data_IF_309850526562
#
_entry.id   IF_309850526562
#
_cell.length_a   1.000
_cell.length_b   1.000
_cell.length_c   1.000
_cell.angle_alpha   90.00
_cell.angle_beta   90.00
_cell.angle_gamma   90.00
#
_symmetry.space_group_name_H-M   'P 1'
#
loop_
_entity.id
_entity.type
_entity.pdbx_description
1 polymer ?
#
# COMPACT_ATOMS: atom_id res chain seq x y z
N UNK A 1 -51.80 -73.18 -19.84
CA UNK A 1 -52.34 -71.99 -19.22
C UNK A 1 -51.50 -71.19 -18.68
N UNK A 2 -50.33 -70.05 -18.49
CA UNK A 2 -49.82 -69.85 -17.65
C UNK A 2 -50.02 -68.33 -17.30
N UNK A 3 -50.94 -67.66 -16.44
CA UNK A 3 -50.67 -66.27 -16.24
C UNK A 3 -49.65 -65.52 -16.00
N UNK A 4 -49.70 -64.96 -16.54
CA UNK A 4 -48.56 -63.56 -16.23
C UNK A 4 -48.55 -62.53 -14.71
N UNK A 5 -47.90 -62.23 -13.76
CA UNK A 5 -47.99 -61.16 -13.07
C UNK A 5 -48.05 -60.03 -13.42
N UNK A 6 -49.09 -59.12 -13.72
CA UNK A 6 -49.00 -57.59 -13.79
C UNK A 6 -48.15 -57.08 -12.40
N UNK A 7 -47.13 -56.06 -12.76
CA UNK A 7 -45.96 -55.39 -12.21
C UNK A 7 -46.80 -53.83 -12.11
N UNK A 8 -47.66 -53.62 -10.58
CA UNK A 8 -47.99 -52.51 -10.24
C UNK A 8 -46.76 -51.33 -10.59
N UNK A 9 -46.94 -50.55 -11.23
CA UNK A 9 -45.86 -49.35 -11.03
C UNK A 9 -46.35 -48.23 -9.66
N UNK A 10 -45.35 -48.04 -8.79
CA UNK A 10 -45.87 -47.71 -7.57
C UNK A 10 -44.77 -46.31 -7.77
N UNK A 11 -44.68 -45.54 -7.41
CA UNK A 11 -43.69 -44.48 -6.90
C UNK A 11 -42.68 -43.55 -7.25
N UNK A 12 -42.51 -43.41 -8.52
CA UNK A 12 -41.54 -42.45 -9.31
C UNK A 12 -41.34 -40.95 -8.94
N UNK A 13 -42.91 -40.18 -8.82
CA UNK A 13 -43.28 -38.91 -8.83
C UNK A 13 -42.68 -38.46 -7.45
N UNK A 14 -43.24 -39.11 -6.27
CA UNK A 14 -42.80 -38.34 -5.08
C UNK A 14 -41.55 -38.09 -4.62
N UNK A 15 -40.54 -38.68 -5.11
CA UNK A 15 -39.08 -39.14 -4.92
C UNK A 15 -38.29 -37.40 -5.76
N UNK A 16 -38.74 -37.44 -6.44
CA UNK A 16 -38.04 -36.67 -7.99
C UNK A 16 -38.47 -35.09 -7.29
N UNK A 17 -39.64 -35.03 -7.01
CA UNK A 17 -40.41 -33.64 -6.78
C UNK A 17 -40.02 -33.49 -5.22
N UNK A 18 -38.71 -33.96 -4.30
CA UNK A 18 -38.53 -33.61 -3.06
C UNK A 18 -37.12 -33.40 -2.96
N UNK A 19 -36.20 -34.04 -3.95
CA UNK A 19 -35.12 -34.06 -4.56
C UNK A 19 -35.08 -32.73 -5.70
N UNK A 20 -35.68 -31.92 -6.03
CA UNK A 20 -35.89 -30.69 -6.73
C UNK A 20 -36.22 -29.93 -5.27
N UNK A 21 -37.01 -29.82 -4.90
CA UNK A 21 -37.55 -28.68 -3.26
C UNK A 21 -36.07 -28.85 -2.78
N UNK A 22 -35.31 -29.65 -2.21
CA UNK A 22 -34.15 -29.72 -1.82
C UNK A 22 -33.10 -28.96 -2.18
N UNK A 23 -33.20 -29.04 -3.45
CA UNK A 23 -32.01 -28.54 -4.65
C UNK A 23 -32.50 -26.71 -4.85
N UNK A 24 -33.73 -26.73 -4.93
CA UNK A 24 -33.74 -25.58 -4.59
C UNK A 24 -33.73 -24.40 -2.70
N UNK A 25 -34.09 -25.39 -1.78
CA UNK A 25 -33.88 -25.15 -0.86
C UNK A 25 -32.02 -24.55 -0.48
N UNK A 26 -31.24 -25.83 -0.71
CA UNK A 26 -29.63 -25.39 -0.90
C UNK A 26 -29.48 -24.27 -1.70
N UNK A 27 -29.87 -24.42 -3.03
CA UNK A 27 -29.75 -22.64 -3.72
C UNK A 27 -29.69 -21.53 -2.93
N UNK A 28 -31.40 -21.30 -2.65
CA UNK A 28 -31.74 -20.15 -1.87
C UNK A 28 -31.18 -19.86 -0.51
N UNK A 29 -30.66 -21.23 0.23
CA UNK A 29 -29.58 -20.62 1.21
C UNK A 29 -28.13 -20.56 0.58
N UNK A 30 -27.65 -20.61 -0.05
CA UNK A 30 -25.99 -20.44 -0.74
C UNK A 30 -26.47 -19.41 -1.60
N UNK A 31 -27.61 -18.90 -2.10
CA UNK A 31 -27.27 -17.40 -2.42
C UNK A 31 -27.58 -16.58 -1.38
N UNK A 32 -28.33 -16.83 0.00
CA UNK A 32 -28.66 -16.06 0.88
C UNK A 32 -27.10 -15.83 1.39
N UNK A 33 -26.31 -17.11 1.78
CA UNK A 33 -24.93 -16.67 2.15
C UNK A 33 -23.99 -15.90 1.21
N UNK A 34 -24.21 -16.33 0.33
CA UNK A 34 -23.53 -15.28 -0.78
C UNK A 34 -23.67 -13.78 -0.67
N UNK A 35 -25.27 -13.17 -0.37
CA UNK A 35 -25.38 -12.39 -0.08
C UNK A 35 -25.03 -11.20 1.24
N UNK A 36 -24.99 -11.87 1.98
CA UNK A 36 -24.47 -11.91 3.89
C UNK A 36 -22.79 -12.03 3.42
N UNK A 37 -22.01 -12.88 2.12
CA UNK A 37 -20.72 -12.50 2.47
C UNK A 37 -19.89 -11.39 2.56
N UNK A 38 -20.87 -10.37 2.03
CA UNK A 38 -20.22 -8.92 1.93
C UNK A 38 -20.29 -7.98 3.61
N UNK A 39 -20.09 -8.54 4.28
CA UNK A 39 -20.58 -8.02 5.83
C UNK A 39 -19.83 -8.62 6.83
N UNK A 40 -19.06 -9.29 6.94
CA UNK A 40 -17.60 -9.59 8.40
C UNK A 40 -16.46 -9.77 7.65
N UNK A 41 -15.95 -8.56 7.57
CA UNK A 41 -14.56 -8.60 7.47
C UNK A 41 -13.66 -8.97 8.46
N UNK A 42 -14.36 -9.03 9.98
CA UNK A 42 -13.90 -9.55 10.72
C UNK A 42 -12.83 -8.55 11.46
N UNK A 43 -13.07 -7.30 10.93
CA UNK A 43 -11.98 -6.18 11.51
C UNK A 43 -12.77 -5.54 12.21
N UNK A 44 -12.14 -4.91 13.60
CA UNK A 44 -13.12 -4.39 14.74
C UNK A 44 -12.77 -2.76 13.98
N UNK A 45 -13.93 -1.73 13.95
CA UNK A 45 -14.06 -0.34 13.78
C UNK A 45 -14.69 0.35 14.90
N UNK A 46 -13.77 1.94 14.87
CA UNK A 46 -14.55 2.66 15.86
C UNK A 46 -16.19 2.99 15.75
N UNK A 47 -16.50 3.39 16.60
CA UNK A 47 -18.16 3.69 16.49
C UNK A 47 -18.60 4.31 15.30
N UNK A 48 -19.57 3.88 14.36
CA UNK A 48 -19.83 4.52 13.48
C UNK A 48 -19.57 4.43 12.72
N UNK A 49 -18.50 3.76 12.29
CA UNK A 49 -17.70 2.91 11.33
C UNK A 49 -18.09 1.69 10.95
N UNK A 50 -17.78 0.97 10.02
CA UNK A 50 -17.95 0.37 8.96
C UNK A 50 -17.60 -0.52 8.03
N UNK A 51 -16.73 -1.78 8.27
CA UNK A 51 -15.85 -2.17 7.49
C UNK A 51 -16.42 -3.01 6.14
N UNK A 52 -16.27 -3.28 4.82
CA UNK A 52 -16.61 -3.89 3.93
C UNK A 52 -15.25 -4.22 2.75
N UNK A 53 -15.52 -5.92 2.77
CA UNK A 53 -14.78 -6.22 1.54
C UNK A 53 -14.95 -5.68 0.50
N UNK A 54 -14.06 -4.87 -0.40
CA UNK A 54 -14.58 -4.37 -1.79
C UNK A 54 -13.61 -5.18 -2.69
N UNK A 55 -12.27 -6.06 -2.94
CA UNK A 55 -11.59 -6.23 -3.45
C UNK A 55 -10.69 -7.86 -2.85
N UNK A 56 -11.15 -8.89 -3.88
CA UNK A 56 -10.98 -10.02 -3.26
C UNK A 56 -9.91 -10.63 -4.14
N UNK A 57 -8.98 -11.97 -3.60
CA UNK A 57 -8.35 -12.65 -4.44
C UNK A 57 -7.06 -11.86 -5.41
N UNK A 58 -6.90 -10.65 -5.17
CA UNK A 58 -5.73 -10.41 -5.08
C UNK A 58 -4.22 -10.55 -4.79
N UNK A 59 -3.39 -11.39 -4.72
CA UNK A 59 -1.81 -11.37 -4.50
C UNK A 59 -1.22 -11.14 -3.83
N UNK A 60 -1.79 -11.23 -1.91
CA UNK A 60 -0.52 -10.15 -1.55
C UNK A 60 -0.59 -8.73 -1.98
N UNK A 61 -1.73 -7.81 -1.63
CA UNK A 61 -2.09 -6.59 -1.71
C UNK A 61 -0.82 -5.57 -0.80
N UNK A 62 -0.41 -4.88 -1.50
CA UNK A 62 0.97 -4.14 -0.60
C UNK A 62 0.89 -2.46 -0.34
N UNK A 63 0.22 -1.81 -1.60
CA UNK A 63 0.04 -0.97 -1.75
C UNK A 63 -1.34 -0.23 -2.01
N UNK A 64 -2.02 0.97 -1.94
CA UNK A 64 -3.05 1.27 -2.70
C UNK A 64 -2.78 2.84 -2.92
N UNK A 65 -2.93 3.52 -3.83
CA UNK A 65 -3.63 4.91 -4.54
C UNK A 65 -4.75 4.93 -5.47
N UNK A 66 -5.29 6.15 -5.14
CA UNK A 66 -6.42 5.85 -6.55
C UNK A 66 -5.43 7.22 -7.63
N UNK A 67 -6.31 7.08 -8.37
CA UNK A 67 -5.61 7.36 -10.04
C UNK A 67 -6.48 8.89 -10.17
N UNK A 68 -5.88 8.93 -11.42
CA UNK A 68 -6.72 10.07 -11.44
C UNK A 68 -8.25 10.01 -11.93
N UNK A 69 -8.61 8.89 -12.51
CA UNK A 69 -9.87 8.20 -12.94
C UNK A 69 -10.77 7.80 -12.09
N UNK A 70 -10.73 8.19 -10.32
CA UNK A 70 -10.97 7.19 -9.60
C UNK A 70 -11.14 6.15 -9.13
N UNK A 71 -10.41 5.13 -10.04
CA UNK A 71 -9.86 3.79 -9.98
C UNK A 71 -8.94 3.68 -8.69
N UNK A 72 -9.35 2.67 -8.00
CA UNK A 72 -8.27 2.15 -6.99
C UNK A 72 -7.31 1.38 -7.88
N UNK A 73 -5.97 1.85 -7.55
CA UNK A 73 -4.74 1.06 -7.99
C UNK A 73 -4.25 0.46 -7.01
N UNK A 74 -3.61 -0.93 -7.16
CA UNK A 74 -3.37 -1.73 -6.18
C UNK A 74 -1.99 -2.48 -6.62
N UNK A 75 -1.13 -2.17 -5.83
CA UNK A 75 0.24 -2.92 -6.02
C UNK A 75 0.25 -4.67 -5.51
N UNK A 76 0.64 -5.20 -5.76
CA UNK A 76 0.55 -6.78 -5.13
C UNK A 76 1.86 -7.15 -5.38
N UNK A 77 2.61 -8.06 -4.70
CA UNK A 77 3.51 -9.15 -4.93
C UNK A 77 3.21 -10.35 -5.80
N UNK A 78 1.79 -10.15 -6.21
CA UNK A 78 1.31 -11.36 -7.26
C UNK A 78 1.18 -12.99 -6.42
N UNK A 79 0.95 -13.67 -6.94
CA UNK A 79 0.72 -15.40 -5.99
C UNK A 79 1.79 -15.62 -5.99
N UNK A 80 2.38 -15.95 -7.49
CA UNK A 80 3.37 -16.66 -7.66
C UNK A 80 4.78 -16.84 -7.34
N UNK A 81 5.32 -15.04 -6.71
CA UNK A 81 6.56 -14.88 -7.05
C UNK A 81 7.76 -14.85 -8.02
N UNK A 82 6.94 -15.10 -9.53
CA UNK A 82 7.45 -15.15 -10.46
C UNK A 82 8.06 -13.62 -11.13
N UNK A 83 7.16 -12.67 -10.73
CA UNK A 83 7.50 -11.09 -11.15
C UNK A 83 7.86 -10.68 -9.80
N UNK A 84 8.34 -9.13 -10.27
CA UNK A 84 8.42 -8.40 -8.65
C UNK A 84 7.08 -7.59 -8.30
N UNK A 85 6.09 -7.79 -9.40
CA UNK A 85 4.87 -7.53 -8.53
C UNK A 85 4.03 -7.19 -9.85
N UNK A 86 2.46 -6.97 -9.19
CA UNK A 86 1.56 -6.75 -10.19
C UNK A 86 0.59 -5.82 -9.87
N UNK A 87 0.09 -5.01 -10.82
CA UNK A 87 -0.23 -3.77 -11.05
C UNK A 87 -1.63 -3.66 -11.29
N UNK A 88 -3.16 -3.51 -10.23
CA UNK A 88 -4.52 -3.80 -10.55
C UNK A 88 -5.22 -2.12 -10.22
N UNK A 89 -6.01 -1.71 -11.53
CA UNK A 89 -6.35 -0.64 -11.73
C UNK A 89 -8.25 -1.37 -11.45
N UNK A 90 -8.69 -0.96 -10.57
CA UNK A 90 -10.31 -1.51 -9.94
C UNK A 90 -11.04 -0.66 -9.67
N UNK A 91 -12.60 -0.39 -10.72
CA UNK A 91 -13.51 0.37 -9.95
C UNK A 91 -14.01 -0.44 -8.95
N UNK A 92 -13.59 0.72 -7.80
CA UNK A 92 -14.41 0.03 -6.49
C UNK A 92 -15.67 0.99 -5.72
N UNK A 93 -16.20 1.39 -6.85
CA UNK A 93 -17.68 1.89 -6.54
C UNK A 93 -18.79 1.29 -6.46
N UNK A 94 -19.03 0.20 -7.18
CA UNK A 94 -19.63 -0.85 -6.97
C UNK A 94 -19.93 -1.34 -5.05
N UNK A 95 -21.31 -2.22 -5.06
CA UNK A 95 -21.68 -2.83 -3.85
C UNK A 95 -21.02 -4.51 -4.03
N UNK A 96 -20.54 -4.69 -4.61
CA UNK A 96 -20.42 -6.03 -4.97
C UNK A 96 -18.51 -6.28 -4.72
N UNK A 97 -18.01 -7.15 -4.37
CA UNK A 97 -16.60 -7.18 -4.12
C UNK A 97 -16.14 -7.73 -5.63
N UNK A 98 -14.95 -6.70 -5.90
CA UNK A 98 -14.10 -7.27 -7.19
C UNK A 98 -13.22 -8.52 -6.97
N UNK A 99 -13.90 -9.47 -7.43
CA UNK A 99 -12.47 -10.92 -8.11
C UNK A 99 -11.14 -10.29 -8.86
N UNK A 100 -10.17 -9.44 -7.73
CA UNK A 100 -8.88 -9.18 -8.68
C UNK A 100 -8.27 -10.46 -9.35
N UNK A 101 -8.40 -11.57 -9.26
CA UNK A 101 -7.83 -12.74 -9.96
C UNK A 101 -8.44 -12.72 -11.16
N UNK A 102 -9.47 -12.51 -11.28
CA UNK A 102 -9.74 -12.68 -12.91
C UNK A 102 -10.05 -11.20 -13.56
N UNK A 103 -9.43 -10.21 -13.00
CA UNK A 103 -9.47 -8.97 -13.38
C UNK A 103 -7.83 -8.42 -14.27
N UNK A 104 -8.06 -7.37 -15.33
CA UNK A 104 -6.82 -7.00 -16.12
C UNK A 104 -5.65 -6.78 -15.18
N UNK A 105 -4.31 -6.95 -15.34
CA UNK A 105 -3.27 -6.66 -14.52
C UNK A 105 -1.91 -6.67 -15.20
N UNK A 106 -0.97 -5.85 -14.78
CA UNK A 106 0.10 -5.64 -15.51
C UNK A 106 1.26 -6.05 -14.55
N UNK A 107 1.62 -6.94 -14.81
CA UNK A 107 2.66 -8.15 -14.48
C UNK A 107 3.89 -7.12 -14.24
N UNK A 108 4.78 -6.84 -13.52
CA UNK A 108 6.10 -6.30 -13.55
C UNK A 108 7.42 -7.08 -13.70
N UNK A 109 8.89 -7.46 -14.12
CA UNK A 109 9.59 -8.50 -14.38
C UNK A 109 10.28 -7.95 -13.42
N UNK A 110 11.00 -8.92 -12.62
CA UNK A 110 12.25 -8.86 -11.98
C UNK A 110 12.98 -7.92 -12.76
N UNK A 111 13.26 -7.20 -12.02
CA UNK A 111 15.37 -6.46 -12.49
C UNK A 111 16.36 -7.26 -12.26
N UNK A 112 17.65 -6.84 -13.48
CA UNK A 112 18.49 -8.06 -13.15
C UNK A 112 19.10 -7.45 -11.98
N UNK A 113 18.87 -8.11 -10.70
CA UNK A 113 19.16 -8.30 -9.78
C UNK A 113 19.73 -9.48 -9.11
N UNK A 114 20.85 -9.38 -8.28
CA UNK A 114 21.36 -10.78 -7.93
C UNK A 114 20.20 -11.49 -6.47
N UNK A 115 19.34 -10.44 -6.15
CA UNK A 115 18.24 -10.54 -5.10
C UNK A 115 16.99 -10.71 -5.74
N UNK A 116 16.04 -10.90 -5.33
CA UNK A 116 15.18 -11.45 -6.15
C UNK A 116 14.29 -10.19 -5.68
N UNK A 117 14.36 -8.51 -6.16
CA UNK A 117 13.80 -7.59 -6.01
C UNK A 117 11.84 -7.50 -5.56
N UNK A 118 11.70 -7.11 -4.94
CA UNK A 118 10.30 -6.77 -5.07
C UNK A 118 9.62 -5.52 -5.28
N UNK A 119 8.61 -4.93 -6.18
CA UNK A 119 7.79 -3.79 -5.72
C UNK A 119 7.62 -3.68 -4.27
N UNK A 120 7.96 -2.64 -3.58
CA UNK A 120 7.14 -2.05 -2.20
C UNK A 120 6.78 -0.82 -1.91
N UNK A 121 6.71 -0.01 -3.28
CA UNK A 121 6.04 1.03 -3.14
C UNK A 121 5.48 2.15 -3.96
N UNK A 122 4.77 2.83 -4.04
CA UNK A 122 3.81 2.91 -4.85
C UNK A 122 3.25 4.56 -4.62
N UNK A 123 3.36 5.74 -6.02
CA UNK A 123 3.01 7.08 -5.74
C UNK A 123 1.95 6.94 -7.39
N UNK A 124 1.22 7.46 -7.29
CA UNK A 124 0.55 8.24 -8.35
C UNK A 124 0.87 9.34 -8.91
N UNK A 125 1.14 10.14 -10.22
CA UNK A 125 1.01 11.49 -10.54
C UNK A 125 -0.44 12.19 -10.64
N UNK A 126 -1.16 12.73 -10.16
CA UNK A 126 -2.56 13.24 -10.17
C UNK A 126 -2.70 14.07 -11.73
N UNK A 127 -2.18 14.23 -12.00
CA UNK A 127 -1.51 14.84 -13.63
C UNK A 127 -1.95 14.09 -15.01
N UNK A 128 -0.90 13.06 -14.86
CA UNK A 128 -1.07 11.89 -15.33
C UNK A 128 -1.41 11.13 -15.49
N UNK A 129 -1.73 10.49 -14.17
CA UNK A 129 -2.61 9.47 -13.98
C UNK A 129 -1.13 8.20 -14.05
N UNK A 130 0.25 8.45 -14.15
CA UNK A 130 1.15 7.55 -14.33
C UNK A 130 2.11 6.42 -12.92
N UNK A 131 2.43 5.83 -13.28
CA UNK A 131 2.81 5.23 -11.72
C UNK A 131 4.44 5.46 -11.53
N UNK A 132 4.38 5.40 -10.25
CA UNK A 132 5.68 5.39 -9.84
C UNK A 132 5.93 4.45 -9.09
N UNK A 133 6.88 3.31 -9.32
CA UNK A 133 7.01 2.05 -8.29
C UNK A 133 8.52 1.46 -7.47
N UNK A 134 8.20 1.74 -6.78
CA UNK A 134 9.94 1.71 -6.01
C UNK A 134 10.13 -0.08 -5.57
N UNK A 135 11.61 -0.52 -5.97
CA UNK A 135 12.14 -1.49 -6.03
C UNK A 135 12.58 -1.97 -4.92
N UNK A 136 12.46 -2.96 -3.62
CA UNK A 136 12.97 -3.01 -2.33
C UNK A 136 14.14 -3.71 -3.26
N UNK A 137 15.38 -3.92 -2.43
CA UNK A 137 16.22 -4.81 -2.64
C UNK A 137 17.28 -4.23 -3.88
N UNK A 138 16.23 -3.90 -4.97
CA UNK A 138 16.66 -3.49 -6.52
C UNK A 138 17.32 -2.10 -6.29
N UNK A 139 16.85 -1.44 -5.02
CA UNK A 139 17.32 0.24 -5.09
C UNK A 139 16.97 0.90 -6.02
N UNK A 140 15.67 0.86 -6.89
CA UNK A 140 15.40 1.78 -8.06
C UNK A 140 13.84 1.96 -7.81
N UNK A 141 13.34 2.82 -8.67
CA UNK A 141 12.40 3.81 -8.87
C UNK A 141 12.22 3.22 -10.17
N UNK A 142 11.21 2.46 -10.77
CA UNK A 142 10.36 3.03 -12.21
C UNK A 142 9.11 4.04 -12.46
N UNK A 143 8.96 4.28 -13.17
CA UNK A 143 8.00 4.83 -13.95
C UNK A 143 6.85 4.02 -14.90
N UNK A 144 6.07 3.97 -14.77
CA UNK A 144 4.85 2.76 -15.87
C UNK A 144 3.99 3.73 -15.87
N UNK A 145 4.15 4.21 -17.52
CA UNK A 145 3.16 5.45 -18.00
C UNK A 145 1.71 4.94 -18.28
N UNK A 146 0.51 5.32 -18.46
CA UNK A 146 -0.60 5.23 -18.78
C UNK A 146 -0.92 4.06 -20.21
N UNK A 147 0.04 4.04 -20.95
CA UNK A 147 -0.21 3.54 -22.33
C UNK A 147 1.14 1.63 -21.55
N UNK A 148 1.09 1.89 -20.25
CA UNK A 148 1.86 0.65 -19.85
C UNK A 148 3.68 0.32 -20.43
N UNK A 149 3.78 1.93 -20.62
CA UNK A 149 5.54 1.87 -20.77
C UNK A 149 6.07 1.47 -19.55
N UNK A 150 7.12 0.56 -19.34
CA UNK A 150 7.87 0.83 -18.18
C UNK A 150 9.19 1.67 -18.26
N UNK A 151 9.75 2.57 -17.82
CA UNK A 151 11.34 2.96 -17.70
C UNK A 151 11.80 3.15 -16.29
N UNK A 152 12.91 3.06 -16.12
CA UNK A 152 13.68 2.99 -15.05
C UNK A 152 14.30 4.57 -14.55
N UNK A 153 13.30 4.87 -13.74
CA UNK A 153 13.60 6.59 -13.80
C UNK A 153 14.42 6.72 -12.59
N UNK A 154 15.19 6.20 -11.35
CA UNK A 154 16.17 6.88 -10.39
C UNK A 154 16.19 5.50 -9.91
N UNK A 155 17.62 5.75 -9.83
CA UNK A 155 19.00 4.51 -9.05
C UNK A 155 19.72 4.79 -8.08
N UNK A 156 20.41 4.10 -7.19
CA UNK A 156 21.44 4.70 -6.51
C UNK A 156 20.93 4.99 -4.83
N UNK A 157 19.62 4.35 -4.87
CA UNK A 157 19.15 4.01 -3.39
C UNK A 157 19.82 3.22 -2.85
N UNK A 158 20.06 3.43 -1.23
CA UNK A 158 21.70 2.67 -0.61
C UNK A 158 20.05 1.18 0.24
N UNK A 159 19.20 2.10 0.57
CA UNK A 159 18.09 0.56 1.58
C UNK A 159 16.37 1.62 0.85
N UNK A 160 16.09 1.21 0.05
CA UNK A 160 14.72 1.11 -0.41
C UNK A 160 13.96 0.36 0.05
N UNK A 161 12.99 0.75 0.89
CA UNK A 161 12.00 0.29 2.01
C UNK A 161 10.97 -0.33 1.87
N UNK A 162 9.77 -1.84 1.87
CA UNK A 162 8.61 -1.79 1.25
C UNK A 162 7.33 -0.73 2.13
N UNK A 163 6.70 -0.16 1.97
CA UNK A 163 5.62 1.16 2.36
C UNK A 163 5.52 1.87 1.74
N UNK A 164 5.21 3.29 2.43
CA UNK A 164 4.96 4.48 1.21
C UNK A 164 6.30 4.82 1.49
N UNK A 165 7.39 4.74 0.64
CA UNK A 165 8.49 4.79 0.62
C UNK A 165 9.60 6.17 -0.40
N UNK A 166 7.93 6.09 -1.38
CA UNK A 166 8.21 6.81 -2.35
C UNK A 166 7.02 7.93 -2.19
N UNK A 167 6.86 9.24 -2.85
CA UNK A 167 5.95 9.68 -2.72
C UNK A 167 6.16 10.78 -4.29
N UNK A 168 4.94 11.62 -4.43
CA UNK A 168 5.41 12.79 -5.27
C UNK A 168 4.91 13.62 -4.54
N UNK A 169 5.25 14.99 -4.74
CA UNK A 169 4.68 16.23 -4.38
C UNK A 169 4.33 16.94 -4.80
N UNK A 170 4.04 18.56 -4.94
CA UNK A 170 2.97 19.48 -5.38
C UNK A 170 3.08 19.33 -6.62
N UNK A 171 4.82 19.94 -7.15
CA UNK A 171 5.61 19.92 -7.93
C UNK A 171 5.61 18.77 -8.73
N UNK A 172 5.51 17.52 -8.41
CA UNK A 172 5.36 16.46 -9.39
C UNK A 172 6.72 15.90 -8.83
N UNK A 173 7.73 16.49 -8.31
CA UNK A 173 9.10 15.69 -8.02
C UNK A 173 8.82 14.65 -7.13
N UNK A 174 10.03 13.82 -7.33
CA UNK A 174 9.41 12.43 -6.68
C UNK A 174 10.66 12.82 -5.46
N UNK A 175 9.94 12.11 -4.37
CA UNK A 175 10.38 12.34 -2.94
C UNK A 175 11.02 10.55 -2.81
N UNK A 176 11.89 10.44 -2.36
CA UNK A 176 12.16 9.03 -2.08
C UNK A 176 12.79 9.31 -0.84
N UNK A 177 12.41 8.07 0.39
CA UNK A 177 13.03 8.00 1.89
C UNK A 177 14.32 6.80 1.00
N UNK A 178 15.03 6.66 1.95
CA UNK A 178 16.20 6.21 1.97
C UNK A 178 17.05 5.72 3.15
N UNK A 179 17.73 5.08 3.32
CA UNK A 179 19.16 5.13 4.97
C UNK A 179 20.25 4.63 4.77
N UNK A 180 20.78 5.99 4.96
CA UNK A 180 22.39 5.52 4.89
C UNK A 180 22.76 4.20 6.35
N UNK A 181 23.51 3.11 5.63
CA UNK A 181 23.93 2.15 6.66
C UNK A 181 25.02 1.81 6.72
N UNK A 182 25.96 1.05 7.73
CA UNK A 182 26.97 0.95 8.20
C UNK A 182 27.15 -1.06 6.78
N UNK A 183 26.22 -1.32 6.45
CA UNK A 183 26.63 -2.33 5.54
C UNK A 183 26.30 -1.63 3.83
N UNK A 184 26.04 -1.23 4.18
CA UNK A 184 26.05 0.19 2.25
C UNK A 184 27.73 0.65 1.99
N UNK A 185 27.81 1.77 3.24
CA UNK A 185 28.75 2.76 3.51
C UNK A 185 30.10 1.75 3.17
N UNK A 186 30.75 2.17 2.36
CA UNK A 186 32.12 2.01 1.87
C UNK A 186 32.40 0.85 1.04
N UNK A 187 30.97 0.28 0.46
CA UNK A 187 31.02 -0.61 -0.90
C UNK A 187 31.05 0.34 -2.10
N UNK A 188 32.29 0.02 -2.68
CA UNK A 188 32.21 0.54 -4.52
C UNK A 188 31.16 0.53 -5.18
N UNK A 189 30.48 -0.36 -4.87
CA UNK A 189 28.65 0.09 -5.61
C UNK A 189 27.59 1.09 -4.91
N UNK A 190 28.03 1.58 -3.81
CA UNK A 190 27.17 2.76 -3.16
C UNK A 190 27.87 3.64 -2.27
N UNK A 191 28.85 4.51 -3.27
CA UNK A 191 29.21 5.51 -2.58
C UNK A 191 28.43 6.38 -1.63
N UNK A 192 29.00 7.03 -0.19
CA UNK A 192 28.07 7.72 0.35
C UNK A 192 27.59 9.05 -0.86
N UNK A 193 26.39 8.98 -0.43
CA UNK A 193 25.83 10.45 -1.66
C UNK A 193 26.39 12.05 -1.15
N UNK A 194 26.59 12.77 -2.52
CA UNK A 194 27.14 13.91 -2.43
C UNK A 194 26.36 14.77 -0.80
N UNK A 195 27.52 15.28 -0.18
CA UNK A 195 27.71 16.20 0.97
C UNK A 195 26.97 15.62 2.07
N UNK A 196 27.11 14.10 1.91
CA UNK A 196 27.23 13.72 3.83
C UNK A 196 28.32 13.57 4.66
N UNK A 197 29.41 13.69 3.91
CA UNK A 197 30.61 14.20 4.22
C UNK A 197 31.09 15.47 5.06
N UNK A 198 29.69 16.23 5.04
CA UNK A 198 29.58 17.39 5.66
C UNK A 198 28.89 17.01 7.38
N UNK A 199 28.33 15.98 7.79
CA UNK A 199 27.27 15.21 8.79
C UNK A 199 28.49 14.16 9.38
N UNK A 200 29.62 14.17 8.52
CA UNK A 200 31.21 13.46 9.48
C UNK A 200 31.26 11.92 8.89
N UNK A 201 32.52 11.22 8.87
CA UNK A 201 32.36 9.81 8.58
C UNK A 201 31.62 9.30 8.92
N UNK A 202 30.78 8.43 8.56
CA UNK A 202 30.44 6.75 8.62
C UNK A 202 28.89 7.84 9.30
N UNK A 203 28.20 8.68 8.90
CA UNK A 203 26.77 8.91 8.78
C UNK A 203 26.01 7.82 8.59
N UNK A 204 24.85 7.66 10.00
CA UNK A 204 23.61 6.52 9.80
C UNK A 204 22.91 7.04 9.61
N UNK A 205 21.81 6.76 9.32
CA UNK A 205 20.56 7.14 9.67
C UNK A 205 19.43 7.28 8.50
N UNK A 206 18.75 7.95 8.44
CA UNK A 206 17.67 8.39 7.60
C UNK A 206 18.23 9.56 6.14
N UNK A 207 17.67 9.08 5.10
CA UNK A 207 18.10 10.22 3.83
C UNK A 207 16.42 10.36 2.99
N UNK A 208 16.42 11.31 2.74
CA UNK A 208 15.24 11.52 2.07
C UNK A 208 15.56 12.58 0.56
N UNK A 209 15.62 11.82 -0.12
CA UNK A 209 15.63 12.65 -1.88
C UNK A 209 14.79 13.17 -2.03
N UNK A 210 14.93 14.81 -3.15
CA UNK A 210 13.90 15.35 -3.23
C UNK A 210 14.14 15.22 -5.28
N UNK A 211 14.00 14.81 -6.31
CA UNK A 211 14.33 14.88 -7.19
C UNK A 211 13.01 15.29 -8.74
N UNK A 212 13.51 16.08 -9.59
CA UNK A 212 12.78 16.55 -10.83
C UNK A 212 12.85 15.32 -11.63
N UNK A 213 11.99 14.96 -11.86
CA UNK A 213 12.18 13.28 -13.19
C UNK A 213 11.39 14.34 -15.03
N UNK A 214 11.61 15.70 -15.04
CA UNK A 214 11.60 15.84 -16.41
C UNK A 214 12.37 16.52 -17.10
N UNK A 215 11.98 17.20 -18.08
CA UNK A 215 12.83 18.62 -19.14
C UNK A 215 14.06 18.05 -19.16
N UNK A 216 14.46 17.00 -19.94
CA UNK A 216 15.82 16.82 -20.80
C UNK A 216 16.60 16.23 -19.51
N UNK A 217 16.29 15.90 -18.38
CA UNK A 217 17.18 15.50 -17.57
C UNK A 217 17.78 13.99 -17.68
N UNK A 218 18.79 13.95 -18.04
CA UNK A 218 19.06 11.90 -18.05
C UNK A 218 18.89 11.40 -17.41
N UNK A 219 17.73 10.03 -17.90
CA UNK A 219 17.08 9.00 -16.95
C UNK A 219 17.72 7.66 -17.78
N UNK A 220 18.40 6.71 -16.36
CA UNK A 220 17.73 6.93 -14.67
C UNK A 220 18.69 8.29 -13.90
N UNK A 221 17.97 8.90 -12.97
CA UNK A 221 18.47 9.96 -11.99
C UNK A 221 19.55 8.95 -11.32
N UNK A 222 21.22 9.52 -11.09
CA UNK A 222 21.60 8.73 -10.38
C UNK A 222 21.66 9.63 -8.86
N UNK A 223 21.01 9.01 -7.56
CA UNK A 223 20.78 9.26 -6.19
C UNK A 223 21.92 9.07 -5.51
N UNK A 224 22.54 8.52 -5.86
CA UNK A 224 24.41 8.46 -5.49
C UNK A 224 24.92 9.73 -5.89
N UNK A 225 24.60 10.20 -6.84
CA UNK A 225 25.76 11.45 -7.33
C UNK A 225 24.38 12.71 -6.82
N UNK A 226 23.94 13.08 -6.34
CA UNK A 226 22.76 14.19 -5.74
C UNK A 226 22.83 14.26 -4.23
N UNK A 227 23.04 15.29 -3.62
CA UNK A 227 23.10 15.84 -2.53
C UNK A 227 21.23 15.05 -1.66
N UNK A 228 21.33 14.80 -0.65
CA UNK A 228 19.91 14.42 -0.17
C UNK A 228 19.83 15.83 0.26
N UNK A 229 18.03 15.56 0.10
CA UNK A 229 17.52 16.89 0.53
C UNK A 229 17.09 17.61 2.03
N UNK A 230 17.10 15.61 2.49
CA UNK A 230 17.30 15.61 4.41
C UNK A 230 18.31 14.32 4.37
N UNK A 231 19.26 14.18 5.82
CA UNK A 231 19.46 15.72 6.38
C UNK A 231 20.31 17.01 5.95
N UNK A 232 19.77 18.34 5.99
CA UNK A 232 20.92 18.86 6.03
C UNK A 232 21.87 19.41 6.55
N UNK A 233 21.61 19.00 8.38
CA UNK A 233 22.13 19.36 9.24
C UNK A 233 21.67 18.11 10.88
N UNK A 234 21.57 17.15 10.40
CA UNK A 234 20.88 16.23 11.31
C UNK A 234 22.16 15.45 12.26
N UNK A 235 21.94 15.51 13.42
CA UNK A 235 22.67 14.40 13.99
C UNK A 235 21.90 14.02 15.13
N UNK A 236 22.02 12.67 15.19
CA UNK A 236 21.46 11.36 15.74
C UNK A 236 22.05 12.11 17.43
N UNK A 237 21.26 12.44 18.15
CA UNK A 237 21.43 12.20 19.36
C UNK A 237 22.40 11.46 20.21
N UNK A 238 23.62 11.75 20.89
CA UNK A 238 24.54 10.08 21.78
C UNK A 238 23.42 9.76 22.36
N UNK A 239 23.96 8.39 22.35
CA UNK A 239 22.27 7.36 23.10
C UNK A 239 21.54 7.25 22.80
N UNK A 240 21.02 7.99 21.48
CA UNK A 240 19.18 7.59 20.80
C UNK A 240 19.77 6.48 20.01
N UNK A 241 18.68 5.30 19.37
CA UNK A 241 18.65 4.51 18.52
C UNK A 241 18.41 5.12 17.07
N UNK A 242 19.32 4.68 15.91
CA UNK A 242 19.09 5.52 14.70
C UNK A 242 17.85 4.98 14.48
N UNK A 243 17.14 6.36 13.79
CA UNK A 243 15.67 6.32 13.44
C UNK A 243 15.77 5.59 11.93
N UNK A 244 14.97 5.45 11.91
CA UNK A 244 14.52 4.92 10.30
C UNK A 244 13.14 5.28 9.74
N UNK A 245 13.04 6.27 8.55
CA UNK A 245 11.94 6.89 8.00
C UNK A 245 11.46 5.55 7.88
N UNK A 246 10.14 5.06 7.81
CA UNK A 246 9.41 4.00 7.05
C UNK A 246 8.43 4.15 5.79
N UNK A 247 7.90 5.34 6.31
CA UNK A 247 6.39 6.42 5.17
C UNK A 247 6.91 7.66 4.90
N UNK A 248 6.63 7.89 3.98
CA UNK A 248 6.09 9.13 3.30
C UNK A 248 5.16 9.52 2.73
N UNK A 249 4.64 11.15 2.59
CA UNK A 249 3.65 11.00 2.28
C UNK A 249 3.35 12.92 1.91
N UNK A 250 3.27 13.22 0.99
CA UNK A 250 3.47 14.69 0.32
C UNK A 250 2.31 15.54 0.61
N UNK A 251 1.76 16.86 1.01
CA UNK A 251 1.01 17.17 0.70
C UNK A 251 0.90 18.74 -0.14
N UNK A 252 -0.34 19.13 -0.29
CA UNK A 252 -0.08 19.70 -1.50
C UNK A 252 0.60 21.02 -1.66
N UNK A 253 0.70 21.42 -0.32
CA UNK A 253 1.36 22.57 0.06
C UNK A 253 3.04 22.70 0.48
N UNK A 254 3.48 21.11 -0.36
CA UNK A 254 4.84 20.35 -0.62
C UNK A 254 5.75 20.08 0.83
N UNK A 255 4.69 19.94 1.99
CA UNK A 255 4.81 19.74 3.39
C UNK A 255 4.95 18.58 3.37
N UNK A 256 6.43 17.18 3.49
CA UNK A 256 5.91 16.04 4.33
C UNK A 256 5.66 15.74 4.87
N UNK A 257 5.29 14.70 5.02
CA UNK A 257 4.73 14.02 6.61
C UNK A 257 5.68 12.78 6.66
N UNK A 258 6.25 12.38 7.76
CA UNK A 258 7.05 10.59 7.87
C UNK A 258 6.73 10.70 9.03
N UNK A 259 6.70 8.90 9.01
CA UNK A 259 6.66 8.24 9.45
C UNK A 259 8.27 7.62 10.16
N UNK A 260 8.64 7.46 11.29
CA UNK A 260 9.71 6.41 11.45
C UNK A 260 9.58 4.98 12.01
N UNK A 261 10.40 4.20 12.33
CA UNK A 261 10.46 2.95 12.49
C UNK A 261 9.66 2.73 13.99
N UNK A 262 9.37 3.62 14.94
CA UNK A 262 9.43 4.03 16.58
C UNK A 262 7.73 4.68 16.66
N UNK A 263 7.17 5.24 15.69
CA UNK A 263 5.96 5.62 15.57
C UNK A 263 5.70 6.71 15.67
N UNK A 264 6.75 7.47 15.78
CA UNK A 264 7.20 9.22 15.59
C UNK A 264 6.25 9.69 14.26
N UNK A 265 5.28 10.68 14.56
CA UNK A 265 5.28 11.45 12.62
C UNK A 265 5.85 12.68 12.91
N UNK A 266 6.38 12.97 12.00
CA UNK A 266 7.17 14.27 11.59
C UNK A 266 6.25 14.89 10.40
N UNK A 267 6.53 16.35 10.79
CA UNK A 267 6.35 17.36 9.15
C UNK A 267 7.99 17.83 9.04
N UNK A 268 8.44 17.35 7.44
CA UNK A 268 9.51 18.39 7.30
C UNK A 268 9.09 19.24 5.95
N UNK A 269 9.27 20.42 6.56
CA UNK A 269 9.47 21.69 5.81
C UNK A 269 10.13 21.82 4.26
N UNK A 270 9.79 23.01 3.63
CA UNK A 270 10.78 22.90 2.34
C UNK A 270 11.87 23.85 2.65
N UNK A 271 12.33 24.41 3.52
CA UNK A 271 13.64 24.66 4.33
C UNK A 271 14.17 23.24 4.67
N UNK A 272 13.67 22.03 4.37
CA UNK A 272 14.96 21.07 5.64
C UNK A 272 14.41 20.95 7.08
N UNK A 273 13.81 21.49 7.45
CA UNK A 273 12.94 21.80 8.92
C UNK A 273 12.70 20.32 9.53
N UNK A 274 12.71 19.40 10.32
CA UNK A 274 12.17 18.25 10.96
C UNK A 274 11.21 18.84 12.22
N UNK A 275 10.18 18.73 12.04
CA UNK A 275 9.40 18.90 13.64
C UNK A 275 8.53 17.68 13.72
N UNK A 276 8.87 17.17 15.05
CA UNK A 276 7.82 16.59 15.48
C UNK A 276 6.04 17.01 15.47
N UNK A 277 5.37 16.30 15.12
CA UNK A 277 4.06 16.21 14.97
C UNK A 277 3.01 15.84 16.17
N UNK A 278 3.16 14.70 16.48
CA UNK A 278 2.87 13.17 17.27
C UNK A 278 3.54 12.04 17.44
N UNK A 279 3.24 11.09 18.18
CA UNK A 279 3.61 9.20 18.45
C UNK A 279 2.42 9.18 18.33
N UNK A 280 2.28 7.84 17.65
CA UNK A 280 1.76 6.98 17.47
C UNK A 280 1.53 6.10 19.28
N UNK A 281 0.80 5.03 19.17
CA UNK A 281 0.69 3.94 20.63
C UNK A 281 2.30 3.31 20.15
N UNK A 282 2.76 3.12 21.17
CA UNK A 282 3.86 2.11 21.42
C UNK A 282 3.71 0.94 20.00
N UNK A 283 4.95 0.42 19.57
CA UNK A 283 4.80 -0.24 18.62
C UNK A 283 6.30 -0.64 17.34
N UNK A 284 6.47 -1.27 16.46
CA UNK A 284 7.11 -1.64 15.80
C UNK A 284 6.40 -1.31 14.61
N UNK A 285 6.88 -0.22 13.73
CA UNK A 285 6.20 0.55 12.62
C UNK A 285 7.39 -0.13 11.59
N UNK A 286 6.80 -1.00 10.13
CA UNK A 286 7.29 -1.53 9.40
C UNK A 286 6.28 -1.83 8.20
N UNK A 287 6.66 -1.79 6.98
CA UNK A 287 6.09 -1.84 5.72
C UNK A 287 4.29 -0.78 6.05
N UNK A 288 4.61 0.64 6.77
CA UNK A 288 3.44 0.62 7.09
C UNK A 288 3.05 2.01 5.71
N UNK A 289 2.13 2.30 5.78
CA UNK A 289 1.86 3.22 4.85
C UNK A 289 0.74 4.53 4.93
N UNK A 290 1.19 5.85 4.55
CA UNK A 290 0.53 6.71 4.54
C UNK A 290 -0.50 7.60 3.53
N UNK A 291 -1.96 7.90 3.92
CA UNK A 291 -2.24 8.65 2.81
C UNK A 291 -2.74 9.81 3.77
N UNK A 292 -2.78 10.94 3.08
CA UNK A 292 -3.34 12.35 3.38
C UNK A 292 -4.94 12.61 2.90
N UNK A 293 -5.74 12.50 3.91
CA UNK A 293 -7.36 12.98 3.08
C UNK A 293 -7.11 14.53 3.04
N UNK A 294 -8.11 14.71 2.24
CA UNK A 294 -8.57 16.40 2.02
C UNK A 294 -8.80 16.97 3.05
N UNK A 295 -9.22 16.88 4.23
CA UNK A 295 -9.54 17.35 5.47
C UNK A 295 -7.90 17.65 6.12
N UNK A 296 -6.52 17.45 5.77
CA UNK A 296 -5.35 17.47 6.18
C UNK A 296 -5.05 16.38 7.30
N UNK A 297 -6.03 15.32 7.60
CA UNK A 297 -5.96 14.28 8.59
C UNK A 297 -5.28 13.45 7.64
N UNK A 298 -4.20 12.42 8.42
CA UNK A 298 -3.39 11.64 8.23
C UNK A 298 -3.55 9.82 8.31
N UNK A 299 -4.07 9.17 8.02
CA UNK A 299 -4.13 7.70 8.03
C UNK A 299 -2.69 7.07 7.94
N UNK A 300 -2.70 6.27 8.75
CA UNK A 300 -1.21 5.24 8.75
C UNK A 300 -1.62 4.13 9.00
N UNK A 301 -1.16 3.27 8.00
CA UNK A 301 -1.52 1.50 8.25
C UNK A 301 -0.15 1.24 8.70
N UNK A 302 -0.30 0.30 9.67
CA UNK A 302 0.49 -0.51 10.74
C UNK A 302 1.29 -1.73 10.48
N UNK A 303 1.29 -1.95 9.41
CA UNK A 303 2.01 -2.96 9.18
C UNK A 303 1.53 -4.61 10.16
N UNK A 304 2.44 -5.81 9.78
CA UNK A 304 1.98 -6.89 10.52
C UNK A 304 2.32 -7.22 11.98
N UNK A 305 2.89 -5.76 12.59
CA UNK A 305 3.39 -5.94 13.78
C UNK A 305 2.49 -5.52 15.27
N UNK A 306 1.28 -4.41 14.09
CA UNK A 306 0.47 -3.43 15.47
C UNK A 306 -0.80 -4.08 14.70
N UNK A 307 -0.92 -4.04 13.45
CA UNK A 307 -2.02 -4.30 12.84
C UNK A 307 -3.23 -3.65 13.13
N UNK A 308 -2.92 -2.00 13.01
CA UNK A 308 -4.02 -0.85 13.16
C UNK A 308 -4.12 -0.01 11.97
N UNK A 309 -4.97 0.59 11.92
CA UNK A 309 -5.54 1.94 11.22
C UNK A 309 -5.46 3.04 12.30
N UNK A 310 -4.82 4.04 11.91
CA UNK A 310 -4.66 5.09 12.93
C UNK A 310 -5.59 6.36 11.87
N UNK A 311 -5.45 7.42 12.83
CA UNK A 311 -5.95 8.63 12.14
C UNK A 311 -5.52 9.47 13.22
N UNK A 312 -4.26 10.36 12.56
CA UNK A 312 -4.05 11.71 12.96
C UNK A 312 -4.57 12.46 12.69
N UNK A 313 -5.09 13.56 12.97
CA UNK A 313 -5.83 15.23 13.11
C UNK A 313 -4.54 15.63 12.89
N UNK A 314 -5.26 17.16 11.76
CA UNK A 314 -4.26 17.84 11.42
C UNK A 314 -3.57 18.46 13.14
N UNK A 315 -4.28 18.33 13.91
CA UNK A 315 -4.02 19.17 15.08
C UNK A 315 -2.90 18.00 16.19
N UNK A 316 -2.36 16.96 15.14
CA UNK A 316 -1.84 15.58 16.06
C UNK A 316 -2.31 14.74 16.88
N UNK A 317 -3.64 15.07 17.10
CA UNK A 317 -4.64 13.80 18.03
C UNK A 317 -4.36 12.76 16.93
N UNK A 318 -4.31 11.70 17.55
CA UNK A 318 -4.33 9.91 17.49
C UNK A 318 -5.20 9.56 17.36
N UNK A 319 -6.02 8.63 16.68
CA UNK A 319 -7.41 8.32 17.35
C UNK A 319 -7.57 6.69 16.37
N UNK A 320 -7.59 5.34 17.17
CA UNK A 320 -7.52 4.43 16.10
C UNK A 320 -8.85 4.54 15.56
N UNK A 321 -8.66 3.96 14.11
CA UNK A 321 -9.76 3.92 12.87
C UNK A 321 -10.49 2.31 13.27
N UNK A 322 -9.61 1.17 12.95
CA UNK A 322 -9.85 -0.06 12.82
C UNK A 322 -8.46 -0.81 13.63
N UNK A 323 -8.88 -2.28 14.04
CA UNK A 323 -7.99 -3.25 14.51
C UNK A 323 -8.12 -4.57 13.96
N UNK A 324 -7.58 -5.10 14.14
CA UNK A 324 -7.24 -7.23 13.76
C UNK A 324 -7.50 -6.57 12.28
N UNK A 325 -6.74 -5.76 12.13
CA UNK A 325 -6.78 -6.24 10.45
C UNK A 325 -5.33 -7.28 10.15
N UNK A 326 -5.55 -8.12 8.88
CA UNK A 326 -5.08 -9.07 8.57
C UNK A 326 -3.25 -8.41 7.45
N UNK A 327 -2.43 -8.33 8.41
CA UNK A 327 -1.45 -7.53 7.93
C UNK A 327 -1.48 -6.26 7.50
N UNK A 328 -2.19 -5.57 7.38
CA UNK A 328 -2.22 -3.69 7.10
C UNK A 328 -0.98 -3.37 5.95
N UNK A 329 -1.17 -3.56 5.26
CA UNK A 329 -0.09 -3.05 3.86
C UNK A 329 -0.68 -1.28 3.63
N UNK A 330 -0.80 -1.35 1.96
CA UNK A 330 -1.51 0.45 1.60
C UNK A 330 -2.70 0.39 2.64
N UNK A 331 -2.88 2.24 2.15
CA UNK A 331 -3.54 2.67 2.75
C UNK A 331 -3.82 3.81 1.73
N UNK A 332 -5.61 4.15 1.01
CA UNK A 332 -5.85 5.25 0.85
C UNK A 332 -6.69 5.63 0.95
N UNK A 333 -7.48 7.20 0.69
CA UNK A 333 -8.90 7.76 1.25
C UNK A 333 -9.03 8.36 -0.67
N UNK A 334 -10.63 8.15 -0.64
CA UNK A 334 -10.69 8.90 -1.90
C UNK A 334 -11.17 9.88 -1.38
N UNK A 335 -12.21 10.66 -2.65
CA UNK A 335 -12.75 11.63 -2.37
C UNK A 335 -13.61 12.32 -1.32
N UNK A 336 -14.65 11.31 -1.79
CA UNK A 336 -15.84 10.98 -0.32
C UNK A 336 -15.28 11.17 0.80
N UNK A 337 -14.08 10.78 1.34
CA UNK A 337 -13.26 10.35 2.76
C UNK A 337 -13.51 8.77 2.92
N UNK A 338 -13.87 7.34 2.20
CA UNK A 338 -14.05 6.61 1.99
C UNK A 338 -12.41 5.97 2.60
N UNK A 339 -11.95 4.89 3.05
CA UNK A 339 -10.85 5.07 3.41
C UNK A 339 -10.27 3.19 2.98
N UNK A 340 -9.99 2.90 2.59
CA UNK A 340 -9.48 1.57 1.45
C UNK A 340 -7.83 1.46 2.43
N UNK A 341 -7.88 -0.23 2.79
CA UNK A 341 -6.86 -0.97 3.42
C UNK A 341 -6.65 -2.40 3.02
N UNK A 342 -5.57 -2.69 2.41
CA UNK A 342 -4.75 -3.57 1.70
C UNK A 342 -4.17 -4.60 2.72
N UNK A 343 -5.35 -5.59 2.71
CA UNK A 343 -5.00 -6.75 3.99
C UNK A 343 -4.14 -7.86 3.57
N UNK A 344 -2.38 -7.65 3.58
CA UNK A 344 -1.76 -8.42 2.50
C UNK A 344 -1.74 -9.87 3.13
N UNK A 345 -2.28 -10.53 4.69
CA UNK A 345 -2.12 -11.96 4.64
C UNK A 345 -3.48 -12.13 4.34
N UNK A 346 -5.18 -11.61 4.30
CA UNK A 346 -5.94 -12.10 3.84
C UNK A 346 -5.92 -12.22 2.52
N UNK A 347 -5.52 -11.34 1.34
CA UNK A 347 -5.33 -11.43 -0.06
C UNK A 347 -6.39 -10.60 -0.24
N UNK A 348 -6.69 -9.29 0.31
CA UNK A 348 -7.95 -8.31 0.30
C UNK A 348 -7.79 -6.89 0.01
N UNK A 349 -8.42 -6.41 -0.52
CA UNK A 349 -8.95 -4.91 0.21
C UNK A 349 -9.99 -4.52 0.96
N UNK A 350 -10.34 -3.56 1.76
CA UNK A 350 -11.24 -3.33 2.76
C UNK A 350 -11.79 -1.91 2.34
N UNK A 351 -12.96 -1.16 2.60
CA UNK A 351 -13.28 -0.20 2.66
C UNK A 351 -13.75 0.07 3.69
N UNK A 352 -13.31 1.20 4.52
CA UNK A 352 -14.01 2.22 5.48
C UNK A 352 -14.71 2.64 5.45
N UNK A 353 -15.91 2.62 6.29
CA UNK A 353 -16.85 4.10 5.96
C UNK A 353 -17.49 4.69 6.71
N UNK A 354 -18.07 5.73 6.96
CA UNK A 354 -19.42 5.55 7.89
C UNK A 354 -20.62 4.85 7.89
N UNK A 355 -20.91 4.28 8.85
CA UNK A 355 -22.46 3.79 8.75
C UNK A 355 -23.56 4.54 8.92
N UNK A 356 -24.11 3.94 7.85
CA UNK A 356 -25.84 4.87 7.28
C UNK A 356 -26.66 4.47 8.92
N UNK A 357 -27.05 5.52 9.24
CA UNK A 357 -28.47 5.32 10.25
C UNK A 357 -29.17 4.95 9.17
N UNK A 358 -30.15 3.74 10.62
CA UNK A 358 -30.84 2.93 9.91
C UNK A 358 -32.38 3.70 9.55
#
# INVERSE_FOLDING_TARGET
MRRKPSIRRFGLSRFAAAQAALAAALLATAVGLAARAGAASGVQTAPGLMAEVVVTDVGRPIQLAFDRGGRLVVLSHGRRGDAAGEIHRLDVTGSQPIDAGCAPRVVIPFSASPRKPALGSLAVDPRTGDLYLGEENGNRVYHLSTDQRLTTVAIGLQHLVGGSSIALDGDGRLIAVDYASPETQGRAEFPPPPGLDVLGSGYQGPLIFRVTLGDGAALPRRLDLVPPFFPRWWISPPGEPLTRFMAVAAKSDGTLLLLDSLGQVFRLTDAGELLAVTRLPAGHYQRTSLAVARDGALFVSTGFHVRRLFRVSPGGAVTTVASDLGDPGGVAVDDEGRIYVAETALHRVIRIRPQRPE
#
